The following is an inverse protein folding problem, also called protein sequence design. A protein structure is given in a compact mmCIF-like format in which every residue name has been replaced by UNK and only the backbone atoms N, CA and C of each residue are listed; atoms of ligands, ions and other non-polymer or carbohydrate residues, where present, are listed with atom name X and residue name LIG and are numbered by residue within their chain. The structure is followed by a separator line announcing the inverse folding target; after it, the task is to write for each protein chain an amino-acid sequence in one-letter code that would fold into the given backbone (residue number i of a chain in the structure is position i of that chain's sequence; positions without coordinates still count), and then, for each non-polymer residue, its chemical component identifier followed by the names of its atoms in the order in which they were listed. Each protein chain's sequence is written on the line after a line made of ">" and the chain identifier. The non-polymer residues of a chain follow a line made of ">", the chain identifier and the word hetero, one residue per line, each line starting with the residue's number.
data_IF_978776888234
#
_entry.id   IF_978776888234
#
_cell.length_a   1.000
_cell.length_b   1.000
_cell.length_c   1.000
_cell.angle_alpha   90.00
_cell.angle_beta   90.00
_cell.angle_gamma   90.00
#
_symmetry.space_group_name_H-M   'P 1'
#
loop_
_entity.id
_entity.type
_entity.pdbx_description
1 polymer ?
#
# COMPACT_ATOMS: atom_id res chain seq x y z
N UNK A 1 -0.55 -81.30 -70.25
CA UNK A 1 -1.60 -80.76 -70.31
C UNK A 1 -1.33 -79.35 -69.50
N UNK A 2 -1.69 -78.69 -70.97
CA UNK A 2 -2.02 -77.20 -70.72
C UNK A 2 -0.88 -76.00 -70.06
N UNK A 3 -0.63 -75.30 -71.38
CA UNK A 3 -1.28 -74.40 -71.29
C UNK A 3 -1.02 -72.81 -70.82
N UNK A 4 0.18 -72.14 -70.96
CA UNK A 4 -0.08 -70.79 -72.02
C UNK A 4 -0.16 -69.56 -71.32
N UNK A 5 0.08 -68.86 -71.33
CA UNK A 5 -0.57 -67.38 -71.89
C UNK A 5 1.07 -66.27 -71.30
N UNK A 6 1.33 -65.84 -71.57
CA UNK A 6 2.06 -64.48 -71.80
C UNK A 6 1.43 -63.61 -71.94
N UNK A 7 2.05 -62.52 -70.98
CA UNK A 7 1.61 -61.08 -71.08
C UNK A 7 2.61 -60.43 -70.87
N UNK A 8 2.89 -59.27 -71.66
CA UNK A 8 3.77 -58.43 -72.32
C UNK A 8 3.78 -57.32 -70.96
N UNK A 9 5.07 -56.71 -70.53
CA UNK A 9 4.80 -55.41 -69.85
C UNK A 9 5.44 -54.42 -70.82
N UNK A 10 3.98 -53.11 -70.48
CA UNK A 10 4.53 -52.35 -71.23
C UNK A 10 5.11 -51.27 -70.50
N UNK A 11 6.34 -50.54 -70.75
CA UNK A 11 7.22 -49.56 -69.85
C UNK A 11 6.27 -48.28 -69.91
N UNK A 12 6.17 -47.70 -69.21
CA UNK A 12 5.93 -46.36 -68.65
C UNK A 12 6.92 -45.83 -68.20
N UNK A 13 7.88 -44.76 -68.98
CA UNK A 13 8.62 -44.05 -68.45
C UNK A 13 7.53 -42.51 -67.64
N UNK A 14 7.96 -42.41 -66.38
CA UNK A 14 7.46 -41.48 -65.61
C UNK A 14 8.59 -40.24 -65.73
N UNK A 15 8.03 -39.47 -66.43
CA UNK A 15 8.89 -38.08 -66.06
C UNK A 15 8.52 -37.25 -64.40
N UNK A 16 9.61 -37.28 -63.93
CA UNK A 16 9.60 -36.78 -62.45
C UNK A 16 9.72 -35.29 -62.55
N UNK A 17 8.55 -33.94 -62.91
CA UNK A 17 9.14 -32.67 -62.34
C UNK A 17 9.49 -32.55 -61.04
N UNK A 18 10.45 -31.73 -60.91
CA UNK A 18 10.98 -31.57 -59.59
C UNK A 18 10.31 -29.94 -59.71
N UNK A 19 9.45 -29.94 -58.71
CA UNK A 19 9.10 -28.32 -58.32
C UNK A 19 9.74 -27.87 -57.36
N UNK A 20 10.57 -26.75 -57.38
CA UNK A 20 11.66 -26.65 -56.44
C UNK A 20 10.62 -25.21 -55.32
N UNK A 21 10.10 -25.66 -54.00
CA UNK A 21 9.73 -24.51 -53.23
C UNK A 21 10.74 -23.95 -52.43
N UNK A 22 10.31 -22.60 -52.42
CA UNK A 22 11.22 -21.56 -52.13
C UNK A 22 11.15 -21.82 -50.39
N UNK A 23 12.12 -22.01 -49.92
CA UNK A 23 12.36 -21.80 -48.32
C UNK A 23 12.42 -20.47 -47.77
N UNK A 24 11.47 -20.09 -47.51
CA UNK A 24 10.92 -19.16 -46.59
C UNK A 24 12.02 -19.21 -45.30
N UNK A 25 13.19 -18.98 -45.14
CA UNK A 25 13.87 -18.63 -44.17
C UNK A 25 13.08 -18.18 -43.21
N UNK A 26 12.09 -18.37 -42.02
CA UNK A 26 11.73 -17.87 -40.64
C UNK A 26 12.88 -16.99 -40.01
N UNK A 27 12.60 -15.39 -39.89
CA UNK A 27 13.64 -15.30 -38.82
C UNK A 27 13.27 -15.66 -37.34
N UNK A 28 13.97 -16.28 -36.49
CA UNK A 28 13.97 -16.23 -35.53
C UNK A 28 13.14 -15.00 -34.39
N UNK A 29 11.87 -15.02 -34.53
CA UNK A 29 11.12 -13.95 -33.40
C UNK A 29 11.71 -14.44 -32.02
N UNK A 30 12.40 -13.70 -31.97
CA UNK A 30 13.45 -13.24 -30.48
C UNK A 30 12.00 -13.04 -29.53
N UNK A 31 12.06 -14.53 -28.65
CA UNK A 31 11.88 -14.52 -27.47
C UNK A 31 12.08 -13.19 -26.72
N UNK A 32 11.15 -12.42 -26.51
CA UNK A 32 11.70 -11.50 -25.16
C UNK A 32 11.91 -12.51 -23.96
N UNK A 33 12.90 -12.35 -23.51
CA UNK A 33 13.26 -12.51 -21.77
C UNK A 33 12.13 -12.03 -20.88
N UNK A 34 11.51 -13.31 -20.12
CA UNK A 34 9.91 -12.52 -19.14
C UNK A 34 11.38 -11.00 -18.62
N UNK A 35 10.72 -10.10 -18.17
CA UNK A 35 11.14 -9.11 -17.23
C UNK A 35 11.78 -9.59 -15.86
N UNK A 36 12.69 -9.28 -15.51
CA UNK A 36 12.97 -10.32 -13.88
C UNK A 36 11.77 -9.86 -13.20
N UNK A 37 11.56 -10.54 -12.49
CA UNK A 37 10.84 -10.30 -11.09
C UNK A 37 11.03 -9.22 -10.39
N UNK A 38 10.09 -8.44 -10.05
CA UNK A 38 10.50 -7.51 -9.28
C UNK A 38 11.31 -8.03 -8.02
N UNK A 39 12.55 -7.33 -7.62
CA UNK A 39 13.65 -7.43 -6.34
C UNK A 39 12.91 -6.58 -5.48
N UNK A 40 12.47 -7.14 -4.41
CA UNK A 40 12.21 -6.65 -2.81
C UNK A 40 13.21 -7.29 -2.27
N UNK A 41 13.91 -5.49 -1.74
CA UNK A 41 15.20 -5.71 -1.05
C UNK A 41 14.94 -4.96 0.38
N UNK A 42 15.72 -5.49 1.56
CA UNK A 42 15.33 -5.09 2.68
C UNK A 42 16.76 -4.33 3.26
N UNK A 43 16.64 -2.95 2.95
CA UNK A 43 17.97 -2.09 2.94
C UNK A 43 17.76 -1.17 4.54
N UNK A 44 18.65 -0.77 5.21
CA UNK A 44 19.07 -0.76 6.97
C UNK A 44 18.92 1.09 6.55
N UNK A 45 18.24 2.02 7.16
CA UNK A 45 18.19 3.24 7.02
C UNK A 45 18.51 4.07 8.46
N UNK A 46 19.94 4.68 8.86
CA UNK A 46 19.78 5.04 9.67
C UNK A 46 19.52 6.21 10.03
N UNK A 47 18.63 6.69 11.20
CA UNK A 47 17.61 8.19 11.27
C UNK A 47 18.58 9.04 12.58
N UNK A 48 18.94 10.00 12.33
CA UNK A 48 20.06 10.55 13.32
C UNK A 48 18.91 10.95 14.32
N UNK A 49 17.32 11.75 13.59
CA UNK A 49 16.79 12.17 14.89
C UNK A 49 16.00 10.98 15.30
N UNK A 50 15.96 9.93 15.38
CA UNK A 50 15.51 8.97 15.90
C UNK A 50 16.88 8.11 16.83
N UNK A 51 18.06 8.10 16.64
CA UNK A 51 19.24 7.06 16.86
C UNK A 51 18.99 5.90 16.28
N UNK A 52 18.57 6.04 15.81
CA UNK A 52 18.42 4.41 15.27
C UNK A 52 18.22 3.84 13.74
N UNK A 53 19.11 2.20 13.24
CA UNK A 53 18.33 2.15 12.37
C UNK A 53 17.02 1.65 12.22
N UNK A 54 16.58 1.87 10.76
CA UNK A 54 15.08 1.48 10.44
C UNK A 54 15.04 0.43 9.01
N UNK A 55 14.88 -0.71 9.64
CA UNK A 55 14.59 -1.63 8.36
C UNK A 55 13.43 -1.29 7.72
N UNK A 56 13.44 -1.34 6.12
CA UNK A 56 12.59 -0.57 5.35
C UNK A 56 12.56 -1.57 3.69
N UNK A 57 11.79 -1.97 3.42
CA UNK A 57 11.62 -3.22 2.51
C UNK A 57 11.18 -2.19 1.17
N UNK A 58 12.05 -2.21 -0.08
CA UNK A 58 12.23 -1.85 -1.27
C UNK A 58 11.96 -2.68 -2.29
N UNK A 59 10.58 -2.39 -3.20
CA UNK A 59 10.12 -3.40 -4.68
C UNK A 59 10.52 -2.40 -5.28
N UNK A 60 11.91 -2.55 -6.16
CA UNK A 60 11.77 -1.48 -7.56
C UNK A 60 11.10 -1.92 -8.62
N UNK A 61 10.83 -1.70 -9.87
CA UNK A 61 9.89 -1.82 -11.29
C UNK A 61 11.33 -2.41 -11.45
N UNK A 62 10.42 -3.31 -12.57
CA UNK A 62 11.48 -4.08 -13.46
C UNK A 62 11.77 -3.44 -14.67
N UNK A 63 11.60 -2.00 -15.38
CA UNK A 63 11.79 -1.06 -15.74
C UNK A 63 12.39 -0.27 -14.61
N UNK A 64 13.74 0.00 -14.86
CA UNK A 64 14.98 0.80 -13.88
C UNK A 64 15.51 2.27 -14.86
N UNK A 65 15.44 1.90 -16.49
CA UNK A 65 16.14 2.62 -17.30
C UNK A 65 16.21 4.01 -17.33
N UNK A 66 15.00 4.78 -16.58
CA UNK A 66 14.74 5.92 -16.22
C UNK A 66 13.69 5.63 -14.97
N UNK A 67 14.25 7.38 -13.99
CA UNK A 67 13.66 7.65 -12.53
C UNK A 67 12.28 7.27 -12.77
N UNK A 68 11.98 6.12 -11.41
CA UNK A 68 10.57 5.77 -11.52
C UNK A 68 10.12 6.79 -9.96
N UNK A 69 8.91 6.71 -9.77
CA UNK A 69 7.91 7.35 -8.71
C UNK A 69 7.99 6.68 -8.12
N UNK A 70 7.75 7.26 -6.58
CA UNK A 70 7.62 6.31 -5.50
C UNK A 70 6.32 6.50 -4.73
N UNK A 71 5.69 5.19 -4.37
CA UNK A 71 5.14 4.81 -3.39
C UNK A 71 5.75 4.58 -1.77
N UNK A 72 5.52 5.44 -0.80
CA UNK A 72 5.05 5.00 0.63
C UNK A 72 4.44 4.30 0.71
N UNK A 73 4.37 3.19 1.57
CA UNK A 73 3.05 2.32 1.72
C UNK A 73 3.59 1.93 3.49
N UNK A 74 2.64 2.65 4.25
CA UNK A 74 2.82 2.34 5.90
C UNK A 74 1.86 0.96 5.96
N UNK A 75 2.54 0.58 7.19
CA UNK A 75 1.60 -0.53 8.01
C UNK A 75 1.18 0.03 8.68
N UNK A 76 -0.33 -0.82 8.92
CA UNK A 76 -1.04 -0.33 10.84
C UNK A 76 -0.57 -0.22 11.99
N UNK A 77 -1.23 -0.64 13.45
CA UNK A 77 -0.38 -0.61 14.36
C UNK A 77 0.76 -0.81 14.79
N UNK A 78 0.44 -2.31 13.77
CA UNK A 78 1.43 -2.54 14.51
C UNK A 78 3.55 -2.66 13.90
N UNK A 79 3.33 -1.48 12.88
CA UNK A 79 4.00 -0.81 12.25
C UNK A 79 5.44 -1.63 11.36
N UNK A 80 4.62 -2.69 10.88
CA UNK A 80 5.78 -3.64 10.44
C UNK A 80 6.65 -4.65 11.05
N UNK A 81 6.50 -4.62 12.09
CA UNK A 81 7.26 -5.26 12.99
C UNK A 81 6.67 -6.56 13.62
N UNK A 82 5.49 -6.88 13.24
CA UNK A 82 5.02 -8.09 13.18
C UNK A 82 4.88 -8.96 11.82
N UNK A 83 4.33 -10.30 11.97
CA UNK A 83 3.39 -10.64 10.49
C UNK A 83 2.72 -9.70 9.52
N UNK A 84 2.29 -8.88 10.44
CA UNK A 84 0.85 -8.34 9.76
C UNK A 84 1.37 -6.98 9.18
N UNK A 85 1.76 -7.65 8.17
CA UNK A 85 2.17 -6.54 6.74
C UNK A 85 1.62 -6.67 5.74
N UNK A 86 2.05 -5.54 4.94
CA UNK A 86 1.73 -6.00 3.42
C UNK A 86 2.02 -7.16 2.71
N UNK A 87 2.87 -7.16 2.69
CA UNK A 87 3.81 -8.14 2.27
C UNK A 87 3.21 -9.56 2.11
N UNK A 88 2.95 -9.79 3.57
CA UNK A 88 2.44 -11.52 4.17
C UNK A 88 0.68 -11.39 3.95
N UNK A 89 0.00 -10.33 4.30
CA UNK A 89 -1.22 -10.52 4.27
C UNK A 89 -2.21 -10.18 3.07
N UNK A 90 -1.42 -9.42 2.12
CA UNK A 90 -1.88 -8.81 0.66
C UNK A 90 -0.80 -9.61 -0.70
N UNK A 91 -1.75 -9.68 -1.96
CA UNK A 91 -0.76 -9.21 -2.95
C UNK A 91 -0.27 -8.21 -3.34
N UNK A 92 0.16 -7.49 -2.84
CA UNK A 92 0.53 -6.19 -2.75
C UNK A 92 1.84 -5.99 -4.02
N UNK A 93 3.47 -7.02 -3.49
CA UNK A 93 4.41 -7.11 -4.51
C UNK A 93 3.81 -7.90 -5.83
N UNK A 94 2.85 -8.44 -6.23
CA UNK A 94 2.77 -9.07 -7.38
C UNK A 94 1.62 -7.79 -7.87
N UNK A 95 0.82 -7.14 -7.52
CA UNK A 95 -0.10 -6.14 -7.85
C UNK A 95 0.71 -5.15 -8.55
N UNK A 96 1.73 -4.40 -7.45
CA UNK A 96 2.92 -3.27 -7.77
C UNK A 96 3.89 -3.93 -9.00
N UNK A 97 4.13 -4.93 -9.32
CA UNK A 97 5.43 -5.38 -9.82
C UNK A 97 5.56 -4.76 -11.69
N UNK A 98 4.62 -4.68 -12.31
CA UNK A 98 4.64 -4.23 -13.72
C UNK A 98 4.11 -2.83 -13.41
N UNK A 99 3.81 -2.14 -12.52
CA UNK A 99 3.51 -0.69 -12.66
C UNK A 99 4.54 0.42 -12.65
N UNK A 100 5.53 -0.18 -12.53
CA UNK A 100 6.82 1.11 -13.16
C UNK A 100 6.71 2.13 -11.80
N UNK A 101 7.01 2.09 -10.65
CA UNK A 101 6.94 2.56 -9.39
C UNK A 101 7.46 1.40 -8.44
N UNK A 102 8.54 2.59 -7.73
CA UNK A 102 9.41 1.85 -6.56
C UNK A 102 8.25 2.21 -5.21
N UNK A 103 8.38 0.62 -4.08
CA UNK A 103 7.52 0.49 -3.16
C UNK A 103 7.98 0.53 -2.32
N UNK A 104 7.85 1.67 -1.51
CA UNK A 104 8.87 1.73 0.11
C UNK A 104 7.63 1.55 1.36
N UNK A 105 7.85 0.47 2.17
CA UNK A 105 7.44 0.09 3.19
C UNK A 105 8.82 -0.01 4.57
N UNK A 106 8.32 0.96 5.52
CA UNK A 106 9.01 0.78 6.86
C UNK A 106 8.78 -0.15 7.17
N UNK A 107 9.55 -0.94 8.14
CA UNK A 107 9.51 -2.23 8.68
C UNK A 107 9.35 -1.73 10.32
N UNK A 108 9.15 -0.48 10.82
CA UNK A 108 8.86 -0.37 12.31
C UNK A 108 8.26 0.37 12.70
N UNK A 109 7.56 1.06 13.26
CA UNK A 109 6.69 2.23 13.76
C UNK A 109 5.83 1.73 14.44
N UNK A 110 5.83 0.52 15.11
CA UNK A 110 4.54 0.08 15.67
C UNK A 110 4.25 1.34 17.00
N UNK A 111 2.49 1.43 17.18
CA UNK A 111 2.22 2.02 17.68
C UNK A 111 2.63 3.79 17.52
N UNK A 112 3.24 4.10 16.62
CA UNK A 112 3.82 5.26 16.78
C UNK A 112 2.90 6.37 16.00
N UNK A 113 2.09 6.16 15.34
CA UNK A 113 0.99 6.71 14.83
C UNK A 113 1.93 7.64 13.74
N UNK A 114 2.90 7.07 12.84
CA UNK A 114 4.19 7.54 12.34
C UNK A 114 4.27 9.28 12.51
N UNK A 115 4.41 9.56 13.94
CA UNK A 115 4.77 11.36 14.36
C UNK A 115 5.87 11.53 15.18
N UNK A 116 5.92 12.53 15.35
CA UNK A 116 7.01 13.31 16.05
C UNK A 116 6.81 13.30 17.60
N UNK A 117 7.11 12.16 18.39
CA UNK A 117 6.63 12.58 19.42
C UNK A 117 7.44 13.33 20.36
N UNK A 118 6.58 14.65 21.29
CA UNK A 118 7.42 15.56 21.92
C UNK A 118 8.67 14.79 23.28
N UNK A 119 8.73 13.52 23.60
CA UNK A 119 9.41 13.28 25.09
C UNK A 119 9.52 11.81 24.48
N UNK A 120 10.45 11.31 24.44
CA UNK A 120 11.10 9.55 24.57
C UNK A 120 10.14 8.83 25.35
N UNK A 121 9.49 7.78 24.93
CA UNK A 121 8.79 7.14 25.74
C UNK A 121 9.52 5.44 26.58
N UNK A 122 9.34 5.26 27.21
CA UNK A 122 10.07 4.12 28.32
C UNK A 122 9.91 2.97 27.55
N UNK A 123 8.16 2.63 26.76
CA UNK A 123 7.98 1.01 25.92
C UNK A 123 8.57 1.12 24.55
N UNK A 124 8.17 2.81 23.87
CA UNK A 124 8.76 2.28 22.40
C UNK A 124 9.47 3.53 21.94
N UNK A 125 10.60 4.00 22.59
CA UNK A 125 11.74 4.66 22.88
C UNK A 125 11.44 5.93 21.85
N UNK A 126 12.62 6.45 21.38
CA UNK A 126 12.46 8.22 20.56
C UNK A 126 11.98 7.93 19.30
N UNK A 127 10.57 8.09 19.21
CA UNK A 127 9.87 8.41 18.09
C UNK A 127 9.81 9.89 17.61
N UNK A 128 10.84 9.91 16.08
CA UNK A 128 11.06 11.07 15.45
C UNK A 128 10.57 10.43 13.86
N UNK A 129 8.97 9.74 13.59
CA UNK A 129 8.80 9.29 12.74
C UNK A 129 8.47 10.37 11.25
N UNK A 130 7.80 11.67 11.67
CA UNK A 130 7.72 12.38 10.50
C UNK A 130 8.71 13.33 10.31
N UNK A 131 9.65 13.31 10.94
CA UNK A 131 10.85 13.78 10.55
C UNK A 131 11.82 12.75 9.56
N UNK A 132 11.82 11.23 9.93
CA UNK A 132 12.22 10.54 9.33
C UNK A 132 11.56 10.37 7.99
N UNK A 133 10.11 10.07 7.89
CA UNK A 133 9.73 10.05 6.11
C UNK A 133 9.14 11.23 5.69
N UNK A 134 9.68 12.18 6.07
CA UNK A 134 9.24 13.55 5.14
C UNK A 134 10.97 13.97 5.02
N UNK A 135 11.61 13.78 5.91
CA UNK A 135 12.59 14.93 5.74
C UNK A 135 14.52 13.95 5.63
N UNK A 136 14.20 12.22 6.19
CA UNK A 136 15.48 11.26 6.28
C UNK A 136 15.63 10.55 4.84
N UNK A 137 14.49 10.01 4.98
CA UNK A 137 13.89 8.97 3.93
C UNK A 137 14.31 9.39 2.52
N UNK A 138 13.41 9.93 2.25
CA UNK A 138 13.61 10.65 1.12
C UNK A 138 14.38 10.64 0.12
N UNK A 139 14.96 11.83 0.83
CA UNK A 139 16.41 11.82 0.22
C UNK A 139 17.32 10.92 -0.15
N UNK A 140 17.39 9.51 0.75
CA UNK A 140 18.32 8.44 0.95
C UNK A 140 17.86 7.47 -0.21
N UNK A 141 16.64 7.27 -0.42
CA UNK A 141 15.73 6.25 -1.55
C UNK A 141 15.65 7.09 -2.32
N UNK A 142 16.11 8.19 -2.84
CA UNK A 142 16.24 9.33 -4.15
C UNK A 142 17.64 8.56 -4.62
N UNK A 143 18.83 8.56 -3.71
CA UNK A 143 19.60 8.65 -3.84
C UNK A 143 20.34 7.21 -4.43
N UNK A 144 20.17 6.22 -3.67
CA UNK A 144 19.99 4.62 -3.70
C UNK A 144 19.51 4.05 -4.77
N UNK A 145 18.28 4.46 -5.07
CA UNK A 145 17.49 3.37 -6.07
C UNK A 145 17.29 4.61 -7.55
N UNK A 146 18.16 6.08 -7.52
CA UNK A 146 17.60 6.73 -8.80
C UNK A 146 16.09 7.13 -9.09
N UNK A 147 15.41 7.59 -7.97
CA UNK A 147 14.11 7.71 -7.99
C UNK A 147 13.83 9.03 -9.01
N UNK A 148 13.11 8.90 -9.12
CA UNK A 148 12.15 10.63 -9.77
C UNK A 148 12.29 11.88 -8.77
N UNK A 149 11.91 11.30 -7.26
CA UNK A 149 12.03 12.42 -6.31
C UNK A 149 9.99 12.93 -6.20
N UNK A 150 9.63 11.75 -7.13
CA UNK A 150 7.72 12.09 -7.22
C UNK A 150 7.05 11.06 -6.24
N UNK A 151 6.26 11.34 -5.18
CA UNK A 151 6.10 10.56 -4.16
C UNK A 151 4.37 10.65 -3.90
N UNK A 152 3.89 9.31 -3.89
CA UNK A 152 2.86 9.08 -3.18
C UNK A 152 2.99 8.67 -1.51
N UNK A 153 1.78 8.74 -1.13
CA UNK A 153 2.22 8.11 0.35
C UNK A 153 0.36 7.69 0.34
N UNK A 154 0.69 5.84 1.08
CA UNK A 154 -0.93 5.10 1.03
C UNK A 154 -0.62 4.34 2.67
N UNK A 155 -1.25 4.09 3.35
CA UNK A 155 -1.52 3.84 4.78
C UNK A 155 -2.65 3.46 5.63
N UNK A 156 -2.83 2.26 6.57
CA UNK A 156 -4.12 1.31 6.67
C UNK A 156 -4.10 1.80 8.40
N UNK A 157 -6.02 1.58 8.41
CA UNK A 157 -5.80 2.09 10.19
C UNK A 157 -4.94 2.98 10.80
N UNK A 158 -3.76 2.75 11.89
CA UNK A 158 -3.50 3.76 12.59
C UNK A 158 -2.45 4.68 10.97
N UNK A 159 -1.51 4.08 10.33
CA UNK A 159 -1.44 4.88 9.31
C UNK A 159 -1.95 5.74 8.25
N UNK A 160 -3.31 5.35 8.37
CA UNK A 160 -4.16 6.00 7.33
C UNK A 160 -4.82 7.10 7.65
N UNK A 161 -4.51 7.68 9.69
CA UNK A 161 -4.28 8.26 9.91
C UNK A 161 -3.15 9.60 9.83
N UNK A 162 -1.77 8.95 9.81
CA UNK A 162 -1.15 9.29 9.85
C UNK A 162 -0.50 10.12 8.30
N UNK A 163 -0.68 9.12 7.58
CA UNK A 163 -0.28 9.44 6.12
C UNK A 163 -0.74 11.32 5.36
N UNK A 164 -2.01 11.39 6.43
CA UNK A 164 -2.80 12.75 6.21
C UNK A 164 -2.22 13.89 7.18
N UNK A 165 -1.17 13.55 8.17
CA UNK A 165 -1.05 13.96 9.14
C UNK A 165 0.53 14.86 8.58
N UNK A 166 1.17 13.68 7.70
CA UNK A 166 2.83 13.67 6.90
C UNK A 166 2.34 14.65 5.80
N UNK A 167 0.94 14.27 5.00
CA UNK A 167 1.39 15.03 4.20
C UNK A 167 0.82 16.94 4.27
N UNK A 168 0.28 16.93 5.43
CA UNK A 168 -0.05 18.11 6.30
C UNK A 168 1.07 18.89 6.97
N UNK A 169 2.04 18.21 7.22
CA UNK A 169 3.88 18.32 7.92
C UNK A 169 4.57 18.51 6.58
N UNK A 170 4.26 18.05 5.84
CA UNK A 170 5.35 18.49 4.27
C UNK A 170 4.46 18.36 3.03
N UNK A 171 4.00 19.78 3.06
CA UNK A 171 3.27 20.14 1.92
C UNK A 171 4.05 19.82 0.54
N UNK A 172 3.22 19.21 -0.60
CA UNK A 172 4.05 18.75 -1.62
C UNK A 172 5.12 18.00 -1.50
N UNK A 173 5.42 17.22 -0.85
CA UNK A 173 6.49 15.52 -0.54
C UNK A 173 5.41 14.85 -1.41
N UNK A 174 4.02 14.42 -0.82
CA UNK A 174 3.42 13.56 -1.47
C UNK A 174 2.34 14.06 -2.23
N UNK A 175 2.33 14.12 -3.25
CA UNK A 175 1.20 13.97 -4.70
C UNK A 175 -0.34 13.14 -4.55
N UNK A 176 -0.15 12.22 -3.73
CA UNK A 176 -0.96 11.32 -3.88
C UNK A 176 -1.14 10.43 -2.66
N UNK A 177 -2.60 10.89 -1.90
CA UNK A 177 -2.55 10.22 -0.59
C UNK A 177 -3.67 9.15 -0.71
N UNK A 178 -3.12 7.84 0.04
CA UNK A 178 -4.00 6.96 -0.10
C UNK A 178 -4.49 6.31 1.50
N UNK A 179 -5.42 6.80 2.24
CA UNK A 179 -5.96 7.08 3.51
C UNK A 179 -6.62 6.03 3.91
N UNK A 180 -6.13 4.93 4.49
CA UNK A 180 -7.84 4.06 4.24
C UNK A 180 -7.64 3.24 5.76
N UNK A 181 -8.83 3.62 5.94
CA UNK A 181 -9.88 2.77 7.17
C UNK A 181 -9.25 3.67 8.42
N UNK A 182 -8.98 4.87 8.48
CA UNK A 182 -8.07 5.32 9.46
C UNK A 182 -9.19 6.63 10.19
N UNK A 183 -8.90 7.00 11.34
CA UNK A 183 -9.73 7.98 11.90
C UNK A 183 -9.24 9.18 11.73
N UNK A 184 -9.76 10.45 11.19
CA UNK A 184 -8.75 11.14 10.84
C UNK A 184 -8.77 12.69 11.92
N UNK A 185 -9.90 12.45 13.12
CA UNK A 185 -10.06 13.30 13.83
C UNK A 185 -9.08 12.27 15.26
N UNK A 186 -8.41 13.11 15.56
CA UNK A 186 -7.23 12.99 16.72
C UNK A 186 -7.47 14.14 18.25
N UNK A 187 -8.25 15.06 18.05
CA UNK A 187 -8.51 16.27 18.92
C UNK A 187 -9.50 15.88 19.71
N UNK A 188 -11.04 15.16 19.18
CA UNK A 188 -12.15 14.97 19.47
C UNK A 188 -12.22 13.86 20.92
N UNK A 189 -13.19 13.58 21.34
CA UNK A 189 -13.22 13.06 22.82
C UNK A 189 -13.08 11.74 22.10
N UNK A 190 -14.04 11.08 21.14
CA UNK A 190 -13.78 10.29 20.44
C UNK A 190 -12.80 9.95 19.82
N UNK A 191 -11.98 10.79 18.81
CA UNK A 191 -10.73 10.39 18.12
C UNK A 191 -9.25 10.25 19.64
N UNK A 192 -9.25 11.08 20.37
CA UNK A 192 -8.58 10.87 21.80
C UNK A 192 -8.44 9.47 22.43
N UNK A 193 -9.88 8.75 22.21
CA UNK A 193 -10.12 7.31 22.88
C UNK A 193 -9.79 6.47 21.77
N UNK A 194 -9.61 6.39 20.49
CA UNK A 194 -8.84 6.03 19.52
C UNK A 194 -7.54 5.79 19.61
N UNK A 195 -6.77 6.96 19.76
CA UNK A 195 -5.59 7.27 19.40
C UNK A 195 -4.77 6.84 21.28
N UNK A 196 -5.46 6.58 21.80
CA UNK A 196 -5.17 5.95 23.41
C UNK A 196 -5.29 4.49 23.35
N UNK A 197 -6.06 3.89 22.94
CA UNK A 197 -6.54 2.50 22.27
C UNK A 197 -5.53 2.03 21.85
N UNK A 198 -4.88 2.73 20.44
CA UNK A 198 -3.64 2.10 20.05
C UNK A 198 -2.81 2.13 20.67
N UNK A 199 -1.87 3.56 21.40
CA UNK A 199 -0.97 3.96 21.91
C UNK A 199 -0.70 3.44 23.38
N UNK A 200 -1.69 3.35 24.13
CA UNK A 200 -1.66 2.77 25.28
C UNK A 200 -1.99 1.46 25.42
N UNK A 201 -3.37 1.21 25.56
CA UNK A 201 -3.71 0.03 25.30
C UNK A 201 -2.92 -1.30 24.89
N UNK A 202 -2.57 -1.22 23.30
CA UNK A 202 -1.79 -2.24 22.52
C UNK A 202 -0.40 -1.48 22.61
N UNK A 203 0.10 -0.51 22.55
CA UNK A 203 1.19 -0.31 22.98
C UNK A 203 1.63 -0.20 23.78
N UNK A 204 0.66 0.02 24.84
CA UNK A 204 2.06 0.23 26.46
C UNK A 204 2.73 1.71 26.73
N UNK A 205 2.55 2.11 25.59
CA UNK A 205 3.25 3.55 26.06
C UNK A 205 2.21 4.59 26.52
N UNK A 206 2.80 6.00 26.47
CA UNK A 206 1.94 6.80 27.10
C UNK A 206 1.72 7.97 26.17
N UNK A 207 0.30 8.29 25.60
CA UNK A 207 0.22 9.05 24.85
C UNK A 207 0.66 10.51 24.93
N UNK A 208 0.41 10.85 26.45
CA UNK A 208 1.12 12.04 26.64
C UNK A 208 2.73 12.60 26.15
N UNK A 209 3.61 11.41 25.90
CA UNK A 209 4.99 11.57 25.54
C UNK A 209 4.96 11.55 23.79
N UNK A 210 3.59 11.56 23.44
CA UNK A 210 3.45 11.62 21.83
C UNK A 210 2.78 13.16 21.77
N UNK A 211 1.83 13.71 22.24
CA UNK A 211 1.77 14.85 22.18
C UNK A 211 1.18 15.65 23.22
N UNK A 212 1.61 15.44 24.01
CA UNK A 212 1.54 16.17 25.58
C UNK A 212 0.50 15.65 26.07
N UNK A 213 -0.24 16.67 26.69
CA UNK A 213 -1.85 16.22 28.03
C UNK A 213 -2.96 16.19 27.11
N UNK A 214 -3.64 15.38 26.78
CA UNK A 214 -4.67 14.68 26.33
C UNK A 214 -5.55 15.90 26.02
N UNK A 215 -5.94 16.40 24.98
CA UNK A 215 -7.19 17.52 24.61
C UNK A 215 -6.03 18.41 24.35
N UNK A 216 -4.80 18.82 24.64
CA UNK A 216 -3.67 19.85 24.59
C UNK A 216 -3.62 20.10 23.23
N UNK A 217 -3.03 21.51 23.21
CA UNK A 217 -2.77 21.92 21.65
C UNK A 217 -1.77 20.85 20.71
N UNK A 218 -1.11 19.60 21.24
CA UNK A 218 -0.22 19.19 20.11
C UNK A 218 -0.83 18.20 19.70
N UNK A 219 -2.34 17.72 20.12
CA UNK A 219 -3.36 16.91 19.83
C UNK A 219 -4.16 17.88 18.79
N UNK A 220 -4.35 18.66 18.67
CA UNK A 220 -5.24 19.59 17.76
C UNK A 220 -3.92 19.97 16.44
N UNK A 221 -2.61 20.09 16.68
CA UNK A 221 -1.83 20.42 15.94
C UNK A 221 -1.44 19.50 14.94
N UNK A 222 -1.74 17.96 15.58
CA UNK A 222 -1.98 16.76 14.79
C UNK A 222 -3.46 16.13 14.51
N UNK A 223 -4.02 17.07 14.56
CA UNK A 223 -5.27 16.27 13.86
C UNK A 223 -5.97 16.36 12.37
N UNK A 224 -5.84 15.87 11.56
CA UNK A 224 -6.21 15.78 10.10
C UNK A 224 -7.43 16.92 10.07
N UNK A 225 -8.39 16.70 10.71
CA UNK A 225 -10.38 17.46 10.32
C UNK A 225 -9.75 18.86 10.71
N UNK A 226 -9.36 18.76 11.56
CA UNK A 226 -8.97 20.77 11.86
C UNK A 226 -8.01 21.24 10.73
N UNK A 227 -6.65 20.33 10.47
CA UNK A 227 -5.82 21.07 9.41
C UNK A 227 -6.49 21.00 8.24
N UNK A 228 -7.30 20.52 7.78
CA UNK A 228 -7.67 19.72 6.72
C UNK A 228 -7.75 20.54 5.56
N UNK A 229 -7.41 22.13 5.53
CA UNK A 229 -7.17 23.03 4.89
C UNK A 229 -5.63 22.72 4.10
N UNK A 230 -4.85 22.29 4.50
CA UNK A 230 -3.36 22.13 4.31
C UNK A 230 -3.27 20.76 3.31
N UNK A 231 -4.29 20.23 3.43
CA UNK A 231 -4.35 19.13 2.18
C UNK A 231 -4.66 19.54 0.58
N UNK A 232 -5.24 21.08 0.69
CA UNK A 232 -5.75 21.52 -0.40
C UNK A 232 -4.56 21.02 -1.72
N UNK A 233 -4.87 20.28 -3.06
CA UNK A 233 -4.52 20.41 -4.06
C UNK A 233 -3.35 18.69 -4.02
N UNK A 234 -3.94 18.05 -3.12
CA UNK A 234 -3.09 16.83 -3.35
C UNK A 234 -4.24 15.86 -3.59
N UNK A 235 -3.92 15.27 -4.67
CA UNK A 235 -4.75 13.82 -5.10
C UNK A 235 -5.78 12.85 -3.70
N UNK A 236 -6.56 12.43 -3.55
CA UNK A 236 -6.76 12.03 -2.37
C UNK A 236 -8.13 10.58 -2.49
N UNK A 237 -7.30 9.71 -2.09
CA UNK A 237 -8.54 8.70 -1.91
C UNK A 237 -8.34 8.19 -0.22
N UNK A 238 -9.93 8.15 0.18
CA UNK A 238 -10.09 8.28 1.61
C UNK A 238 -10.93 6.84 1.96
N UNK A 239 -11.13 5.50 2.69
CA UNK A 239 -11.92 4.54 2.35
C UNK A 239 -12.36 4.94 4.17
N UNK A 240 -13.97 4.04 3.86
CA UNK A 240 -14.41 3.49 5.26
C UNK A 240 -15.36 2.25 4.90
N UNK A 241 -16.02 1.11 5.58
CA UNK A 241 -16.77 0.93 5.83
C UNK A 241 -17.96 0.75 6.82
N UNK A 242 -18.75 0.08 6.88
CA UNK A 242 -20.09 0.28 7.92
C UNK A 242 -19.90 -0.50 9.00
N UNK A 243 -18.18 -1.11 9.05
CA UNK A 243 -18.33 -2.29 9.89
C UNK A 243 -19.00 -3.78 10.20
N UNK A 244 -19.87 -3.76 8.70
CA UNK A 244 -20.91 -4.92 8.75
C UNK A 244 -20.42 -5.89 8.36
N UNK A 245 -20.64 -6.87 8.65
CA UNK A 245 -19.79 -8.46 7.47
C UNK A 245 -19.44 -8.08 6.38
N UNK A 246 -19.21 -8.68 5.51
CA UNK A 246 -18.63 -8.77 4.14
C UNK A 246 -17.78 -9.74 3.32
N UNK A 247 -17.65 -9.57 2.31
CA UNK A 247 -16.88 -10.62 1.47
C UNK A 247 -15.83 -11.26 2.08
N UNK A 248 -15.04 -10.50 2.87
CA UNK A 248 -13.76 -10.77 2.85
C UNK A 248 -13.93 -11.53 4.97
N UNK A 249 -15.47 -11.67 5.33
CA UNK A 249 -15.32 -11.96 6.41
C UNK A 249 -15.70 -13.21 6.29
N UNK A 250 -14.97 -14.05 6.23
CA UNK A 250 -15.04 -15.45 5.25
C UNK A 250 -14.02 -16.20 6.09
N UNK A 251 -13.98 -17.93 6.27
CA UNK A 251 -13.37 -18.81 7.01
C UNK A 251 -12.07 -18.88 5.87
N UNK A 252 -12.27 -18.52 4.65
CA UNK A 252 -11.45 -18.99 3.58
C UNK A 252 -10.48 -17.48 3.57
N UNK A 253 -10.85 -16.52 4.18
CA UNK A 253 -10.06 -14.93 3.87
C UNK A 253 -8.44 -15.90 4.42
N UNK A 254 -7.54 -14.98 3.41
CA UNK A 254 -5.96 -14.91 4.27
C UNK A 254 -5.72 -14.65 5.67
N UNK A 255 -6.37 -13.55 6.34
CA UNK A 255 -6.36 -13.15 7.41
C UNK A 255 -7.10 -14.28 8.44
N UNK A 256 -7.77 -14.71 8.48
CA UNK A 256 -8.85 -16.07 8.93
C UNK A 256 -7.83 -17.30 8.91
N UNK A 257 -7.56 -18.13 7.51
CA UNK A 257 -7.06 -19.41 7.62
C UNK A 257 -8.00 -20.38 8.23
N UNK A 258 -8.87 -20.58 8.03
CA UNK A 258 -9.72 -21.05 8.46
C UNK A 258 -10.10 -21.10 10.00
N UNK A 259 -9.26 -20.39 10.76
CA UNK A 259 -10.02 -20.31 12.48
C UNK A 259 -11.03 -19.73 12.26
N UNK A 260 -12.43 -20.08 13.15
CA UNK A 260 -13.07 -19.54 13.52
C UNK A 260 -13.04 -18.56 14.13
N UNK A 261 -12.17 -18.38 15.62
CA UNK A 261 -11.85 -17.44 16.59
C UNK A 261 -11.43 -16.38 15.80
N UNK A 262 -10.34 -16.62 14.77
CA UNK A 262 -9.86 -15.27 14.20
C UNK A 262 -11.24 -14.94 13.29
N UNK A 263 -11.91 -15.43 12.90
CA UNK A 263 -13.20 -14.79 11.86
C UNK A 263 -14.09 -14.34 13.07
N UNK A 264 -14.24 -14.65 14.28
CA UNK A 264 -15.09 -14.06 15.00
C UNK A 264 -14.45 -12.65 15.32
N UNK A 265 -12.89 -12.83 15.84
CA UNK A 265 -12.48 -11.58 16.39
C UNK A 265 -12.73 -10.21 14.94
N UNK A 266 -12.13 -10.71 13.84
CA UNK A 266 -12.25 -9.74 12.59
C UNK A 266 -13.69 -9.57 12.45
N UNK A 267 -14.65 -9.93 12.76
CA UNK A 267 -16.27 -9.24 12.67
C UNK A 267 -16.73 -8.86 13.70
N UNK A 268 -16.36 -9.07 14.86
CA UNK A 268 -17.04 -8.47 16.10
C UNK A 268 -16.08 -7.14 16.22
N UNK A 269 -14.44 -7.51 16.67
CA UNK A 269 -13.63 -6.49 16.95
C UNK A 269 -13.49 -5.35 16.03
N UNK A 270 -13.28 -6.37 14.23
CA UNK A 270 -13.18 -5.25 13.35
C UNK A 270 -14.01 -4.59 13.11
N UNK A 271 -15.36 -5.11 13.14
CA UNK A 271 -16.84 -4.63 12.70
C UNK A 271 -16.83 -3.18 13.92
N UNK A 272 -16.68 -3.30 15.37
CA UNK A 272 -16.53 -2.24 15.69
C UNK A 272 -15.84 -1.13 15.40
N UNK A 273 -14.29 -1.37 15.28
CA UNK A 273 -13.25 -0.48 15.16
C UNK A 273 -13.58 0.40 13.93
N UNK A 274 -14.12 -0.61 12.69
CA UNK A 274 -14.57 0.18 11.39
C UNK A 274 -15.82 0.91 11.29
N UNK A 275 -16.70 0.56 12.38
CA UNK A 275 -17.92 1.69 12.69
C UNK A 275 -17.75 2.92 13.18
N UNK A 276 -16.70 3.06 13.93
CA UNK A 276 -15.85 3.90 14.73
C UNK A 276 -15.46 5.01 13.44
N UNK A 277 -14.10 4.10 12.45
CA UNK A 277 -13.78 4.84 11.59
C UNK A 277 -14.67 5.80 10.48
N UNK A 278 -15.81 4.92 10.05
CA UNK A 278 -16.54 5.27 9.26
C UNK A 278 -17.11 7.07 9.83
N UNK A 279 -17.63 7.15 11.50
CA UNK A 279 -18.18 7.89 11.54
C UNK A 279 -17.35 9.05 11.40
N UNK A 280 -15.61 8.85 11.53
CA UNK A 280 -14.70 9.69 11.54
C UNK A 280 -14.51 10.55 10.21
N UNK A 281 -14.63 9.13 9.30
CA UNK A 281 -14.14 9.40 7.66
C UNK A 281 -15.60 10.51 7.39
N UNK A 282 -16.98 10.03 7.78
CA UNK A 282 -18.26 10.99 7.10
C UNK A 282 -17.31 12.38 7.81
N UNK A 283 -17.36 12.94 8.99
CA UNK A 283 -16.84 14.01 9.63
C UNK A 283 -15.64 14.65 8.58
N UNK A 284 -14.80 13.95 8.16
CA UNK A 284 -13.93 14.45 7.17
C UNK A 284 -14.39 14.67 5.76
N UNK A 285 -15.03 13.81 5.59
CA UNK A 285 -15.90 14.13 4.19
C UNK A 285 -16.77 15.81 4.37
N UNK A 286 -17.61 15.70 5.45
CA UNK A 286 -18.32 16.77 5.18
C UNK A 286 -17.14 17.85 5.25
N UNK A 287 -16.18 18.00 6.15
CA UNK A 287 -15.43 18.79 6.29
C UNK A 287 -14.53 19.37 5.59
N UNK A 288 -14.16 18.36 4.22
CA UNK A 288 -13.52 18.81 2.75
C UNK A 288 -14.78 19.57 2.14
N UNK A 289 -16.55 19.13 1.99
CA UNK A 289 -17.58 19.95 1.40
C UNK A 289 -17.60 21.23 1.66
N UNK A 290 -17.21 21.58 3.16
CA UNK A 290 -17.32 22.81 3.69
C UNK A 290 -16.24 23.58 2.62
N UNK A 291 -14.82 23.24 2.89
CA UNK A 291 -13.95 23.95 2.86
C UNK A 291 -13.51 23.63 1.31
N UNK A 292 -14.56 23.19 0.19
CA UNK A 292 -14.69 22.86 -1.35
C UNK A 292 -13.27 22.52 -1.49
N UNK A 293 -12.64 21.18 -0.79
CA UNK A 293 -11.42 20.67 -0.92
C UNK A 293 -11.90 19.09 -1.78
N UNK A 294 -11.22 18.80 -3.08
CA UNK A 294 -11.48 17.71 -3.55
C UNK A 294 -10.75 16.41 -3.22
N UNK A 295 -11.72 15.29 -3.01
CA UNK A 295 -11.13 14.35 -2.71
C UNK A 295 -11.81 12.80 -2.63
N UNK A 296 -11.36 12.07 -3.43
CA UNK A 296 -12.49 10.56 -3.25
C UNK A 296 -12.98 10.13 -2.22
N UNK A 297 -14.36 10.07 -1.85
CA UNK A 297 -14.58 9.43 -0.65
C UNK A 297 -14.66 7.71 -0.99
N UNK A 298 -14.42 7.09 -0.67
CA UNK A 298 -14.91 4.75 -0.51
C UNK A 298 -15.76 5.01 0.54
N UNK A 299 -17.18 5.05 0.46
CA UNK A 299 -18.20 4.58 1.65
C UNK A 299 -18.53 2.84 1.52
N UNK A 300 -18.40 2.02 1.77
CA UNK A 300 -18.43 0.94 1.37
C UNK A 300 -19.73 0.29 2.18
N UNK A 301 -20.82 -0.54 2.03
CA UNK A 301 -22.16 -0.84 2.98
C UNK A 301 -22.00 -1.75 3.92
N UNK A 302 -20.39 -2.60 3.42
CA UNK A 302 -20.17 -3.84 4.48
C UNK A 302 -18.55 -3.76 4.16
N UNK A 303 -18.04 -4.40 5.34
CA UNK A 303 -16.64 -4.60 5.32
C UNK A 303 -16.40 -4.08 6.92
N UNK A 304 -14.82 -4.78 7.34
CA UNK A 304 -14.58 -5.04 8.88
C UNK A 304 -13.28 -4.28 8.76
N UNK A 305 -12.43 -4.23 9.69
CA UNK A 305 -11.42 -3.43 10.07
C UNK A 305 -10.56 -4.44 9.89
N UNK A 306 -9.82 -4.85 8.19
CA UNK A 306 -9.14 -6.03 7.76
C UNK A 306 -8.49 -5.85 6.34
N UNK A 307 -7.17 -6.98 6.26
CA UNK A 307 -6.77 -6.94 5.27
C UNK A 307 -7.29 -7.23 4.06
N UNK A 308 -8.18 -7.99 3.63
CA UNK A 308 -8.45 -8.07 1.92
C UNK A 308 -9.59 -6.86 1.52
N UNK A 309 -10.35 -6.05 2.68
CA UNK A 309 -10.66 -4.82 2.14
C UNK A 309 -9.25 -3.65 2.12
N UNK A 310 -8.05 -3.55 2.84
CA UNK A 310 -7.08 -2.94 2.18
C UNK A 310 -6.47 -3.16 1.43
N UNK A 311 -6.51 -4.78 0.73
CA UNK A 311 -6.11 -5.18 -0.41
C UNK A 311 -7.01 -3.97 -1.67
N UNK A 312 -8.67 -4.51 -1.45
CA UNK A 312 -9.09 -3.87 -2.19
C UNK A 312 -8.73 -2.21 -2.18
N UNK A 313 -8.96 -1.40 -1.39
CA UNK A 313 -8.59 -0.21 -1.42
C UNK A 313 -7.47 0.28 -1.92
N UNK A 314 -6.28 -0.51 -1.82
CA UNK A 314 -5.47 0.24 -2.28
C UNK A 314 -5.13 -0.24 -3.93
N UNK A 315 -5.86 -1.61 -4.48
CA UNK A 315 -6.80 -1.45 -6.05
C UNK A 315 -7.28 -0.58 -6.18
N UNK A 316 -8.13 -0.27 -6.15
CA UNK A 316 -9.02 1.07 -6.39
C UNK A 316 -8.49 2.05 -6.68
N UNK A 317 -7.55 2.63 -5.13
CA UNK A 317 -6.72 4.03 -5.41
C UNK A 317 -5.59 4.00 -5.99
N UNK A 318 -5.28 3.06 -6.78
CA UNK A 318 -4.40 2.77 -7.78
C UNK A 318 -4.41 3.81 -8.88
N UNK A 319 -5.23 3.98 -9.76
CA UNK A 319 -5.44 4.67 -10.78
C UNK A 319 -5.13 6.49 -10.29
N UNK A 320 -5.62 6.29 -9.12
CA UNK A 320 -5.92 7.64 -8.53
C UNK A 320 -4.24 8.33 -8.48
N UNK A 321 -3.41 7.02 -7.48
CA UNK A 321 -1.54 7.44 -6.88
C UNK A 321 -1.23 7.27 -8.62
N UNK A 322 -1.41 6.57 -9.25
CA UNK A 322 -0.35 6.04 -10.91
C UNK A 322 -0.40 7.70 -10.84
N UNK A 323 -1.92 8.53 -11.54
CA UNK A 323 -1.88 9.34 -11.96
C UNK A 323 -1.57 10.77 -11.42
N UNK A 324 -1.28 11.13 -10.23
CA UNK A 324 -0.85 11.54 -9.29
C UNK A 324 0.76 11.77 -9.27
N UNK A 325 1.67 11.10 -9.18
CA UNK A 325 2.72 10.56 -9.92
C UNK A 325 3.51 10.44 -11.58
N UNK A 326 2.71 10.68 -12.14
CA UNK A 326 2.48 10.27 -13.54
C UNK A 326 2.77 9.96 -14.21
N UNK A 327 1.88 8.36 -14.21
CA UNK A 327 2.33 7.00 -14.52
C UNK A 327 0.88 6.97 -15.50
#
# INVERSE_FOLDING_TARGET
>A
MRCGQTRRYARWTALVALSALPLTAGLPVASAEPDPDPETVTVHVYSPAMDRVVPVAVQTPADTSVPRPTLYLLNGAGGGEDEATWQHRTDVESFLAGKNVNVVTPLAGAFSYYTDWERDDPELGRNKWATFLTQELPPIIDAEFGTSGVNAIAGISMAGTSVLSLAIAAPSLYRGIGAYRGCAETSTDAGQFYVRTVVESRGGADSENMWGPVGGPGWVANDPLVNAEKLRGAAMFISSSSGLPGEHDTLTARSVDGDPSMLANQVIVGGIIEAAVDSCTRRLASRFDELGIDATFDFRPSGTHSWGYWEDDLHESWPMLAASMGL
#
